data_IF_243175666508
#
_entry.id   IF_243175666508
#
_cell.length_a   1.000
_cell.length_b   1.000
_cell.length_c   1.000
_cell.angle_alpha   90.00
_cell.angle_beta   90.00
_cell.angle_gamma   90.00
#
_symmetry.space_group_name_H-M   'P 1'
#
loop_
_entity.id
_entity.type
_entity.pdbx_description
1 polymer ?
#
# COMPACT_ATOMS: atom_id res chain seq x y z
N UNK A 1 -66.87 20.82 63.88
CA UNK A 1 -65.37 19.89 64.35
C UNK A 1 -65.79 18.34 63.57
N UNK A 2 -65.62 18.48 62.48
CA UNK A 2 -65.55 16.52 61.35
C UNK A 2 -64.77 16.81 60.63
N UNK A 3 -63.65 16.09 60.80
CA UNK A 3 -62.26 16.21 60.02
C UNK A 3 -62.00 15.50 58.82
N UNK A 4 -61.73 16.13 58.11
CA UNK A 4 -61.36 15.74 56.80
C UNK A 4 -60.10 14.72 56.50
N UNK A 5 -60.46 13.17 56.83
CA UNK A 5 -59.02 12.24 56.71
C UNK A 5 -58.67 12.09 55.03
N UNK A 6 -57.65 13.04 54.81
CA UNK A 6 -56.58 12.83 54.13
C UNK A 6 -55.79 11.35 53.82
N UNK A 7 -56.28 10.83 52.50
CA UNK A 7 -56.20 9.49 52.17
C UNK A 7 -54.17 9.56 51.67
N UNK A 8 -53.43 9.50 53.03
CA UNK A 8 -52.31 9.88 52.33
C UNK A 8 -51.22 8.01 51.54
N UNK A 9 -52.32 7.36 51.20
CA UNK A 9 -51.73 6.14 50.65
C UNK A 9 -52.18 5.73 49.51
N UNK A 10 -51.19 6.72 48.86
CA UNK A 10 -50.86 5.98 47.43
C UNK A 10 -49.53 5.18 47.66
N UNK A 11 -49.70 3.82 46.78
CA UNK A 11 -47.81 3.30 46.92
C UNK A 11 -47.19 4.71 46.22
N UNK A 12 -46.39 5.20 46.46
CA UNK A 12 -45.07 5.42 45.73
C UNK A 12 -45.03 4.54 44.18
N UNK A 13 -45.57 4.84 43.36
CA UNK A 13 -44.47 3.71 42.33
C UNK A 13 -42.80 4.42 42.20
N UNK A 14 -42.09 3.64 43.01
CA UNK A 14 -40.70 3.91 43.06
C UNK A 14 -40.27 3.10 41.90
N UNK A 15 -39.62 4.08 40.79
CA UNK A 15 -39.29 4.12 39.61
C UNK A 15 -38.59 3.64 39.65
N UNK A 16 -38.78 2.18 37.92
CA UNK A 16 -37.99 1.34 37.76
C UNK A 16 -36.50 1.85 37.63
N UNK A 17 -35.37 1.18 38.68
CA UNK A 17 -33.90 2.00 38.07
C UNK A 17 -33.91 2.12 36.86
N UNK A 18 -33.26 3.02 36.36
CA UNK A 18 -33.16 2.86 34.49
C UNK A 18 -32.57 2.20 34.44
N UNK A 19 -32.90 1.63 32.99
CA UNK A 19 -32.29 0.58 32.46
C UNK A 19 -30.58 0.49 32.57
N UNK A 20 -29.79 -0.07 33.30
CA UNK A 20 -28.50 -0.28 33.37
C UNK A 20 -28.33 0.24 31.52
N UNK A 21 -27.63 0.59 31.28
CA UNK A 21 -26.78 1.08 30.03
C UNK A 21 -25.41 -0.12 30.24
N UNK A 22 -25.77 -1.72 29.55
CA UNK A 22 -25.27 -2.40 29.49
C UNK A 22 -24.20 -1.65 28.29
N UNK A 23 -23.31 -1.24 28.92
CA UNK A 23 -21.96 -0.90 28.01
C UNK A 23 -21.12 -2.01 27.67
N UNK A 24 -21.89 -2.14 26.32
CA UNK A 24 -21.08 -3.48 25.55
C UNK A 24 -19.65 -3.47 25.92
N UNK A 25 -18.85 -4.31 27.07
CA UNK A 25 -17.46 -4.29 26.72
C UNK A 25 -17.55 -4.79 25.44
N UNK A 26 -16.38 -4.11 24.71
CA UNK A 26 -15.81 -4.25 23.70
C UNK A 26 -15.66 -5.75 23.62
N UNK A 27 -16.25 -6.33 22.79
CA UNK A 27 -15.81 -7.88 22.28
C UNK A 27 -14.58 -7.49 21.80
N UNK A 28 -13.69 -7.65 22.36
CA UNK A 28 -12.38 -7.82 22.16
C UNK A 28 -12.01 -8.98 21.15
N UNK A 29 -12.52 -9.15 19.98
CA UNK A 29 -13.02 -10.60 19.29
C UNK A 29 -11.22 -10.48 18.61
N UNK A 30 -10.50 -11.81 19.04
CA UNK A 30 -8.89 -11.85 19.01
C UNK A 30 -8.86 -11.43 16.91
N UNK A 31 -7.88 -10.76 16.86
CA UNK A 31 -7.42 -10.72 15.38
C UNK A 31 -7.25 -12.00 15.54
N UNK A 32 -7.58 -12.89 13.89
CA UNK A 32 -6.48 -13.69 13.90
C UNK A 32 -5.38 -13.44 13.14
N UNK A 33 -4.07 -14.08 13.79
CA UNK A 33 -3.05 -13.73 13.24
C UNK A 33 -2.68 -14.50 11.90
N UNK A 34 -1.66 -13.73 11.33
CA UNK A 34 -1.48 -13.91 10.10
C UNK A 34 0.10 -15.36 10.20
N UNK A 35 0.48 -15.98 9.51
CA UNK A 35 1.85 -16.52 9.69
C UNK A 35 2.94 -16.24 8.54
N UNK A 36 3.76 -15.26 9.08
CA UNK A 36 5.17 -15.00 8.38
C UNK A 36 5.73 -15.84 7.33
N UNK A 37 5.65 -17.21 7.91
CA UNK A 37 6.24 -18.48 7.40
C UNK A 37 5.51 -18.33 5.96
N UNK A 38 4.13 -18.39 6.29
CA UNK A 38 3.27 -18.69 4.84
C UNK A 38 3.33 -17.59 3.94
N UNK A 39 3.51 -16.52 4.75
CA UNK A 39 3.18 -15.43 4.16
C UNK A 39 4.74 -15.29 2.65
N UNK A 40 6.25 -15.55 3.44
CA UNK A 40 6.88 -15.56 3.00
C UNK A 40 6.96 -16.55 1.81
N UNK A 41 6.81 -18.08 2.58
CA UNK A 41 6.38 -19.15 1.12
C UNK A 41 5.54 -18.88 -0.13
N UNK A 42 4.58 -18.30 0.24
CA UNK A 42 3.59 -17.92 -0.96
C UNK A 42 4.17 -16.84 -1.67
N UNK A 43 5.28 -15.58 -1.26
CA UNK A 43 6.01 -14.80 -1.88
C UNK A 43 6.82 -15.19 -2.65
N UNK A 44 7.01 -17.02 -2.96
CA UNK A 44 8.21 -17.19 -3.89
C UNK A 44 7.55 -17.29 -5.43
N UNK A 45 6.08 -17.27 -5.63
CA UNK A 45 5.25 -16.47 -6.44
C UNK A 45 5.06 -14.48 -6.09
N UNK A 46 5.66 -13.50 -7.32
CA UNK A 46 5.73 -12.11 -6.87
C UNK A 46 4.29 -11.76 -6.22
N UNK A 47 3.75 -10.97 -5.16
CA UNK A 47 2.79 -10.44 -4.72
C UNK A 47 1.75 -11.59 -3.91
N UNK A 48 1.85 -12.66 -3.98
CA UNK A 48 1.34 -13.39 -3.69
C UNK A 48 1.17 -13.56 -1.72
N UNK A 49 2.03 -12.94 -0.89
CA UNK A 49 2.77 -13.56 0.34
C UNK A 49 1.48 -12.14 0.58
N UNK A 50 2.03 -10.82 -0.18
CA UNK A 50 1.80 -9.68 0.29
C UNK A 50 -0.23 -9.83 0.41
N UNK A 51 -0.62 -10.50 -0.85
CA UNK A 51 -1.93 -10.70 -0.66
C UNK A 51 -2.65 -11.42 0.05
N UNK A 52 -2.22 -11.97 0.53
CA UNK A 52 -1.93 -13.54 1.77
C UNK A 52 -2.49 -12.47 3.07
N UNK A 53 -1.82 -11.55 3.54
CA UNK A 53 -1.84 -10.51 4.78
C UNK A 53 -2.55 -9.27 4.17
N UNK A 54 -3.41 -9.11 3.26
CA UNK A 54 -4.29 -8.05 3.09
C UNK A 54 -3.32 -6.62 2.05
N UNK A 55 -2.46 -6.76 1.57
CA UNK A 55 -1.42 -5.60 0.97
C UNK A 55 -2.22 -5.86 -0.47
N UNK A 56 -3.62 -5.95 -0.75
CA UNK A 56 -3.64 -6.59 -2.32
C UNK A 56 -2.67 -5.43 -3.40
N UNK A 57 -3.18 -4.21 -3.38
CA UNK A 57 -1.95 -3.51 -4.05
C UNK A 57 -0.34 -3.54 -4.54
N UNK A 58 0.16 -3.90 -3.40
CA UNK A 58 1.57 -4.34 -2.91
C UNK A 58 1.98 -5.46 -3.84
N UNK A 59 0.83 -6.00 -3.39
CA UNK A 59 1.16 -7.63 -4.12
C UNK A 59 1.00 -7.36 -5.56
N UNK A 60 -0.07 -7.13 -6.08
CA UNK A 60 -0.40 -6.61 -7.41
C UNK A 60 0.61 -6.06 -8.45
N UNK A 61 1.38 -4.81 -7.33
CA UNK A 61 2.71 -4.35 -8.21
C UNK A 61 3.42 -4.90 -8.15
N UNK A 62 3.96 -5.90 -7.18
CA UNK A 62 4.92 -6.55 -7.45
C UNK A 62 4.78 -7.91 -8.60
N UNK A 63 4.13 -8.40 -8.54
CA UNK A 63 3.67 -9.04 -9.87
C UNK A 63 3.69 -8.61 -11.08
N UNK A 64 3.14 -7.33 -11.23
CA UNK A 64 3.24 -5.97 -12.58
C UNK A 64 4.94 -5.95 -12.70
N UNK A 65 5.52 -6.18 -11.88
CA UNK A 65 7.08 -5.36 -11.87
C UNK A 65 7.41 -6.46 -12.37
N UNK A 66 7.51 -7.91 -11.71
CA UNK A 66 8.13 -9.09 -12.30
C UNK A 66 7.60 -9.62 -13.94
N UNK A 67 6.52 -9.70 -14.15
CA UNK A 67 6.13 -9.80 -15.43
C UNK A 67 6.72 -8.90 -16.36
N UNK A 68 7.00 -7.56 -15.97
CA UNK A 68 6.72 -6.51 -17.11
C UNK A 68 8.89 -6.43 -17.33
N UNK A 69 9.25 -7.34 -16.52
CA UNK A 69 11.06 -7.21 -16.24
C UNK A 69 11.46 -8.53 -17.13
N UNK A 70 10.48 -9.68 -16.76
CA UNK A 70 11.09 -10.81 -17.82
C UNK A 70 9.99 -10.93 -19.16
N UNK A 71 9.27 -10.64 -19.29
CA UNK A 71 8.98 -9.79 -20.79
C UNK A 71 9.57 -9.01 -21.02
N UNK A 72 10.30 -7.77 -21.07
CA UNK A 72 11.61 -7.06 -21.51
C UNK A 72 12.43 -7.65 -21.75
N UNK A 73 12.90 -8.97 -20.83
CA UNK A 73 14.29 -9.58 -20.59
C UNK A 73 13.94 -10.80 -22.10
N UNK A 74 12.91 -11.74 -22.08
CA UNK A 74 12.33 -12.30 -23.09
C UNK A 74 12.27 -11.74 -24.14
N UNK A 75 12.04 -10.68 -24.53
CA UNK A 75 12.47 -9.65 -25.95
C UNK A 75 13.84 -9.38 -26.40
N UNK A 76 14.84 -9.75 -25.78
CA UNK A 76 15.86 -9.45 -25.77
C UNK A 76 16.36 -7.82 -25.32
N UNK A 77 16.54 -7.75 -23.55
CA UNK A 77 17.46 -6.33 -23.93
C UNK A 77 18.63 -5.57 -23.65
N UNK A 78 19.10 -6.43 -24.83
CA UNK A 78 20.54 -6.13 -25.24
C UNK A 78 21.51 -5.69 -23.84
N UNK A 79 21.95 -4.48 -23.89
CA UNK A 79 22.65 -4.15 -23.24
C UNK A 79 23.03 -4.27 -21.62
N UNK A 80 21.22 -3.99 -21.66
CA UNK A 80 20.44 -3.91 -20.25
C UNK A 80 20.15 -5.32 -19.78
N UNK A 81 20.65 -6.41 -20.34
CA UNK A 81 20.05 -7.76 -19.50
C UNK A 81 20.80 -8.12 -18.20
N UNK A 82 22.26 -7.84 -18.33
CA UNK A 82 22.87 -7.95 -16.82
C UNK A 82 22.17 -6.92 -15.58
N UNK A 83 21.63 -6.09 -15.87
CA UNK A 83 20.83 -5.16 -14.91
C UNK A 83 19.83 -5.19 -14.52
N UNK A 84 18.84 -5.83 -15.55
CA UNK A 84 17.55 -6.28 -15.14
C UNK A 84 17.53 -7.82 -14.82
N UNK A 85 18.38 -8.45 -15.12
CA UNK A 85 18.57 -9.97 -14.53
C UNK A 85 18.89 -9.42 -12.97
N UNK A 86 19.90 -8.76 -12.76
CA UNK A 86 20.22 -8.76 -11.07
C UNK A 86 18.81 -7.73 -10.21
N UNK A 87 18.55 -6.94 -10.76
CA UNK A 87 17.10 -6.55 -10.68
C UNK A 87 16.40 -6.93 -9.61
N UNK A 88 15.95 -8.27 -11.30
CA UNK A 88 14.85 -8.90 -10.81
C UNK A 88 15.00 -9.93 -9.71
N UNK A 89 16.30 -10.68 -9.60
CA UNK A 89 16.88 -11.67 -8.74
C UNK A 89 16.84 -10.49 -7.56
N UNK A 90 17.48 -9.35 -6.56
CA UNK A 90 16.86 -8.73 -5.95
C UNK A 90 15.57 -8.04 -5.72
N UNK A 91 14.70 -8.29 -7.03
CA UNK A 91 13.53 -7.79 -6.67
C UNK A 91 12.75 -9.18 -5.85
N UNK A 92 13.02 -10.28 -6.41
CA UNK A 92 12.05 -11.57 -5.57
C UNK A 92 13.08 -11.59 -4.12
N UNK A 93 14.11 -11.83 -4.20
CA UNK A 93 14.62 -11.39 -2.69
C UNK A 93 13.80 -10.52 -1.46
N UNK A 94 13.41 -9.69 -2.29
CA UNK A 94 12.93 -8.00 -1.65
C UNK A 94 11.34 -8.78 -1.75
N UNK A 95 10.79 -8.89 -2.65
CA UNK A 95 9.27 -9.41 -2.45
C UNK A 95 9.33 -10.67 -0.80
N UNK A 96 9.73 -11.73 -0.81
CA UNK A 96 10.47 -12.06 -0.31
C UNK A 96 10.17 -11.91 1.60
N UNK A 97 11.19 -11.22 1.71
CA UNK A 97 11.44 -10.18 2.94
C UNK A 97 10.29 -9.57 3.18
N UNK A 98 9.72 -8.72 2.16
CA UNK A 98 8.83 -7.21 2.45
C UNK A 98 7.04 -8.14 2.91
N UNK A 99 7.37 -9.76 2.04
CA UNK A 99 5.46 -9.93 2.91
C UNK A 99 5.40 -10.69 3.95
N UNK A 100 7.30 -10.97 4.70
CA UNK A 100 7.40 -11.76 5.82
C UNK A 100 7.18 -10.37 6.88
N UNK A 101 8.08 -9.31 6.29
CA UNK A 101 7.90 -8.01 7.39
C UNK A 101 6.06 -7.75 7.68
N UNK A 102 5.38 -7.18 6.47
CA UNK A 102 4.12 -7.31 6.58
C UNK A 102 3.63 -8.02 7.73
N UNK A 103 3.94 -9.77 7.52
CA UNK A 103 2.99 -10.52 8.27
C UNK A 103 3.59 -9.87 9.91
N UNK A 104 4.63 -9.92 9.99
CA UNK A 104 5.07 -9.56 11.47
C UNK A 104 4.24 -8.03 11.95
N UNK A 105 4.70 -7.28 11.26
CA UNK A 105 3.94 -5.66 11.15
C UNK A 105 2.22 -6.12 11.40
N UNK A 106 1.54 -7.13 10.85
CA UNK A 106 0.17 -7.15 11.06
C UNK A 106 -0.45 -7.66 12.30
N UNK A 107 0.65 -8.43 12.54
CA UNK A 107 0.60 -9.69 14.25
C UNK A 107 0.90 -8.23 15.33
N UNK A 108 1.97 -7.49 14.95
CA UNK A 108 2.38 -6.71 15.94
C UNK A 108 0.79 -5.58 16.44
N UNK A 109 0.24 -4.99 15.37
CA UNK A 109 -1.22 -4.48 15.03
C UNK A 109 -2.34 -5.03 16.15
N UNK A 110 -2.04 -6.77 15.89
CA UNK A 110 -3.42 -7.33 16.42
C UNK A 110 -3.03 -7.72 17.62
N UNK A 111 -1.92 -7.75 18.28
CA UNK A 111 -1.45 -7.74 19.43
C UNK A 111 -1.52 -6.24 20.35
N UNK A 112 -2.11 -5.09 19.88
CA UNK A 112 -2.46 -3.98 20.04
C UNK A 112 -1.06 -2.66 20.96
N UNK A 113 0.12 -3.59 20.60
CA UNK A 113 1.13 -2.43 20.39
C UNK A 113 1.29 -2.10 19.05
N UNK A 114 0.68 -1.02 19.08
CA UNK A 114 0.54 0.22 18.36
C UNK A 114 1.95 0.47 17.50
N UNK A 115 1.42 0.20 16.12
CA UNK A 115 3.19 -0.03 15.34
C UNK A 115 3.85 0.94 15.96
N UNK A 116 5.33 1.26 16.06
CA UNK A 116 6.01 1.67 16.01
C UNK A 116 5.98 2.13 14.22
N UNK A 117 5.70 3.63 14.16
CA UNK A 117 5.55 4.14 12.76
C UNK A 117 7.02 3.57 11.71
N UNK A 118 6.74 2.58 11.23
CA UNK A 118 8.21 1.94 10.40
C UNK A 118 8.25 3.06 9.05
N UNK A 119 9.58 4.35 9.78
CA UNK A 119 9.79 5.12 9.35
C UNK A 119 9.82 4.93 7.93
N UNK A 120 9.11 5.76 7.30
CA UNK A 120 8.34 5.78 5.99
C UNK A 120 9.05 6.02 5.04
N UNK A 121 10.84 5.46 5.27
CA UNK A 121 12.19 5.80 4.09
C UNK A 121 12.03 4.45 3.24
N UNK A 122 10.71 4.23 2.25
CA UNK A 122 10.63 4.24 1.68
C UNK A 122 8.61 4.16 1.03
N UNK A 123 8.59 5.56 1.21
CA UNK A 123 6.77 5.89 0.94
C UNK A 123 7.30 5.95 -0.57
N UNK A 124 6.99 4.50 -0.61
CA UNK A 124 6.47 3.82 -2.19
C UNK A 124 5.39 5.17 -1.97
N UNK A 125 5.25 6.32 -3.42
CA UNK A 125 3.82 7.25 -3.25
C UNK A 125 2.18 6.12 -2.99
N UNK A 126 2.02 6.69 -2.09
CA UNK A 126 0.31 6.25 -1.40
C UNK A 126 -0.38 5.92 -2.07
N UNK A 127 -1.45 4.78 -1.82
CA UNK A 127 -2.05 4.05 -2.88
C UNK A 127 -3.66 5.31 -3.00
N UNK A 128 -3.26 6.36 -2.77
CA UNK A 128 -3.52 7.35 -3.73
C UNK A 128 -3.16 7.50 -5.28
N UNK A 129 -3.96 6.64 -6.38
CA UNK A 129 -3.03 6.84 -7.38
C UNK A 129 -2.38 7.94 -7.59
N UNK A 130 -1.21 8.55 -7.99
CA UNK A 130 -0.61 9.30 -8.32
C UNK A 130 -1.27 9.90 -9.28
N UNK A 131 -1.54 11.23 -9.45
CA UNK A 131 -2.44 11.95 -10.77
C UNK A 131 -0.84 12.04 -11.76
N UNK A 132 0.17 12.19 -10.98
CA UNK A 132 1.09 12.36 -11.84
C UNK A 132 1.90 10.77 -12.12
N UNK A 133 1.40 9.80 -11.53
CA UNK A 133 2.19 8.52 -11.82
C UNK A 133 1.19 7.74 -12.59
N UNK A 134 0.09 7.82 -13.08
CA UNK A 134 -1.30 7.75 -13.95
C UNK A 134 -0.48 8.14 -14.89
N UNK A 135 -0.70 9.67 -15.20
CA UNK A 135 -0.43 10.20 -15.84
C UNK A 135 0.92 9.86 -16.90
N UNK A 136 2.17 9.63 -15.70
CA UNK A 136 3.43 9.00 -16.64
C UNK A 136 2.84 7.68 -17.31
N UNK A 137 2.12 7.03 -16.42
CA UNK A 137 1.70 5.32 -17.08
C UNK A 137 1.25 5.75 -17.93
N UNK A 138 0.12 6.22 -18.56
CA UNK A 138 -1.14 6.97 -19.76
C UNK A 138 0.16 7.02 -20.73
N UNK A 139 0.81 8.38 -20.51
CA UNK A 139 2.00 8.51 -21.48
C UNK A 139 2.55 7.71 -22.26
N UNK A 140 3.19 6.90 -21.08
CA UNK A 140 4.13 5.57 -21.39
C UNK A 140 3.31 4.57 -22.57
N UNK A 141 2.46 4.28 -21.70
CA UNK A 141 1.69 3.19 -22.47
C UNK A 141 0.84 4.02 -23.86
N UNK A 142 0.56 5.05 -24.70
CA UNK A 142 0.42 5.88 -25.47
C UNK A 142 1.79 5.60 -26.75
N UNK A 143 2.87 6.06 -25.93
CA UNK A 143 4.18 6.11 -26.61
C UNK A 143 4.25 4.91 -27.50
N UNK A 144 4.48 3.68 -26.48
CA UNK A 144 4.34 1.82 -26.92
C UNK A 144 3.33 1.75 -27.69
N UNK A 145 2.02 2.24 -28.05
CA UNK A 145 0.47 1.68 -28.78
C UNK A 145 1.08 2.36 -30.01
N UNK A 146 1.71 3.69 -30.04
CA UNK A 146 1.99 4.63 -31.11
C UNK A 146 3.48 3.88 -31.98
N UNK A 147 4.61 3.02 -31.27
CA UNK A 147 5.41 2.92 -31.97
C UNK A 147 4.77 1.28 -32.52
N UNK A 148 4.15 0.55 -31.91
CA UNK A 148 3.48 -1.07 -32.32
C UNK A 148 2.48 -0.51 -33.41
N UNK A 149 1.27 0.23 -33.26
CA UNK A 149 0.49 0.13 -34.10
C UNK A 149 0.39 1.62 -34.99
N UNK A 150 1.33 2.25 -35.25
CA UNK A 150 1.47 3.26 -36.26
C UNK A 150 2.75 3.49 -36.47
N UNK A 151 3.93 2.72 -36.29
CA UNK A 151 5.12 2.77 -36.90
C UNK A 151 6.18 3.69 -36.15
N UNK A 152 5.56 4.67 -35.62
CA UNK A 152 6.45 6.15 -35.60
C UNK A 152 7.51 5.38 -34.41
N UNK A 153 8.90 5.57 -34.51
CA UNK A 153 9.79 5.38 -33.96
C UNK A 153 9.97 5.86 -33.10
N UNK A 154 10.17 5.77 -31.65
CA UNK A 154 10.59 5.87 -30.38
C UNK A 154 11.88 6.33 -30.41
N UNK A 155 13.46 6.49 -31.30
CA UNK A 155 14.44 6.74 -31.26
C UNK A 155 14.94 7.92 -30.75
N UNK A 156 13.91 8.97 -31.42
CA UNK A 156 14.14 9.94 -31.10
C UNK A 156 14.01 10.22 -29.50
N UNK A 157 13.43 9.67 -28.75
CA UNK A 157 12.89 9.64 -27.20
C UNK A 157 14.61 9.15 -26.53
N UNK A 158 14.97 8.03 -26.96
CA UNK A 158 16.24 7.27 -26.58
C UNK A 158 17.41 8.39 -26.82
N UNK A 159 17.57 9.16 -27.95
CA UNK A 159 18.23 10.61 -27.70
C UNK A 159 18.11 11.30 -26.87
N UNK A 160 16.95 11.58 -26.74
CA UNK A 160 17.03 13.35 -26.00
C UNK A 160 16.12 12.73 -24.48
N UNK A 161 16.01 11.47 -23.55
CA UNK A 161 15.92 11.47 -22.42
C UNK A 161 17.15 11.86 -21.46
N UNK A 162 18.18 12.07 -21.71
CA UNK A 162 19.57 12.49 -21.37
C UNK A 162 19.47 13.54 -20.58
N UNK A 163 19.11 15.01 -21.93
CA UNK A 163 18.71 16.20 -21.93
C UNK A 163 17.69 16.37 -20.65
N UNK A 164 17.14 15.18 -20.64
CA UNK A 164 15.75 15.72 -19.74
C UNK A 164 15.94 15.30 -18.12
N UNK A 165 16.96 14.52 -17.92
CA UNK A 165 17.39 14.44 -16.63
C UNK A 165 18.52 15.48 -16.54
N UNK A 166 19.04 15.99 -17.16
CA UNK A 166 19.96 17.52 -17.27
C UNK A 166 19.07 18.56 -16.90
N UNK A 167 18.35 18.65 -17.72
CA UNK A 167 17.32 19.74 -17.33
C UNK A 167 16.17 19.62 -15.61
N UNK A 168 16.08 18.79 -15.56
CA UNK A 168 15.62 18.06 -14.46
C UNK A 168 16.25 18.43 -13.15
N UNK A 169 17.84 18.01 -13.44
CA UNK A 169 18.63 18.41 -12.72
C UNK A 169 19.06 19.69 -12.28
N UNK A 170 19.41 20.78 -13.30
CA UNK A 170 19.30 22.01 -13.47
C UNK A 170 18.02 22.48 -12.36
N UNK A 171 16.76 22.49 -13.04
CA UNK A 171 15.89 22.62 -12.68
C UNK A 171 15.43 22.81 -10.86
N UNK A 172 15.85 21.63 -10.42
CA UNK A 172 15.96 21.01 -8.71
C UNK A 172 17.46 21.98 -8.40
N UNK A 173 18.27 22.21 -9.01
CA UNK A 173 19.15 22.92 -8.58
C UNK A 173 18.82 24.40 -8.10
N UNK A 174 17.93 24.69 -9.10
CA UNK A 174 17.20 26.45 -9.19
C UNK A 174 16.21 26.69 -8.12
N UNK A 175 15.38 25.30 -8.11
CA UNK A 175 14.63 25.18 -7.14
C UNK A 175 14.57 25.60 -5.89
N UNK A 176 15.95 24.76 -5.61
CA UNK A 176 16.45 24.45 -4.26
C UNK A 176 17.13 25.89 -3.86
N UNK A 177 17.55 26.94 -4.98
CA UNK A 177 17.84 28.07 -4.26
C UNK A 177 17.01 29.35 -4.02
N UNK A 178 15.70 29.21 -4.69
CA UNK A 178 14.39 29.59 -4.32
C UNK A 178 14.12 29.35 -2.75
N UNK A 179 14.55 28.79 -2.13
CA UNK A 179 13.60 28.43 -0.37
C UNK A 179 14.32 29.33 0.36
N UNK A 180 15.66 29.64 0.34
CA UNK A 180 16.14 31.08 0.66
C UNK A 180 15.69 32.44 0.55
#
# INVERSE_FOLDING_TARGET
MNGEQHDTNRPEYAGAPPPRESYGVPVNRPVARKSPALATTLSLFPGLGQIYVGYYQQGFIHAAIVATTITILAGGAGIFTPLLGVSLAFFWLFNLIDANRRALHFNRIADGFGGEEVPDDIALPGARGSVLGGTILAAMGLLIFLDLNFGISLEWLEDWWPLALVGMGVWMILKARRKD
#
